data_IF_107208547389
#
_entry.id   IF_107208547389
#
_cell.length_a   1.000
_cell.length_b   1.000
_cell.length_c   1.000
_cell.angle_alpha   90.00
_cell.angle_beta   90.00
_cell.angle_gamma   90.00
#
_symmetry.space_group_name_H-M   'P 1'
#
loop_
_entity.id
_entity.type
_entity.pdbx_description
1 polymer ?
#
# COMPACT_ATOMS: atom_id res chain seq x y z
N UNK A 1 1.35 -22.93 12.90
CA UNK A 1 1.60 -22.44 13.77
C UNK A 1 1.61 -21.11 13.58
N UNK A 2 0.87 -19.92 14.07
CA UNK A 2 1.14 -18.57 14.26
C UNK A 2 1.69 -18.07 15.43
N UNK A 3 2.74 -17.42 15.21
CA UNK A 3 3.17 -16.75 16.80
C UNK A 3 3.00 -15.41 16.61
N UNK A 4 2.14 -14.96 16.60
CA UNK A 4 1.86 -13.46 16.62
C UNK A 4 0.72 -12.97 17.77
N UNK A 5 0.57 -12.04 18.15
CA UNK A 5 0.01 -11.86 19.24
C UNK A 5 -1.28 -11.58 18.53
N UNK A 6 -2.20 -12.13 19.12
CA UNK A 6 -3.96 -12.01 18.66
C UNK A 6 -4.20 -10.02 19.06
N UNK A 7 -5.10 -9.71 18.24
CA UNK A 7 -5.50 -8.40 18.02
C UNK A 7 -6.70 -8.40 18.75
N UNK A 8 -7.31 -7.46 19.25
CA UNK A 8 -8.88 -7.24 19.55
C UNK A 8 -9.04 -6.15 18.55
N UNK A 9 -9.86 -6.29 17.71
CA UNK A 9 -10.74 -5.16 17.02
C UNK A 9 -11.28 -4.23 17.86
N UNK A 10 -11.22 -3.15 18.14
CA UNK A 10 -11.07 -1.89 19.09
C UNK A 10 -10.88 -0.58 18.18
N UNK A 11 -11.09 0.29 19.14
CA UNK A 11 -11.23 1.16 18.34
C UNK A 11 -9.95 1.80 18.68
N UNK A 12 -8.57 1.40 19.50
CA UNK A 12 -7.60 1.34 19.96
C UNK A 12 -7.06 1.11 18.62
N UNK A 13 -6.87 -0.06 18.47
CA UNK A 13 -6.31 -0.85 17.53
C UNK A 13 -6.17 -0.12 15.76
N UNK A 14 -7.51 0.44 15.85
CA UNK A 14 -7.98 1.24 14.35
C UNK A 14 -7.05 2.40 14.14
N UNK A 15 -6.81 3.20 15.86
CA UNK A 15 -5.82 4.60 15.50
C UNK A 15 -4.75 3.91 15.38
N UNK A 16 -3.84 2.90 15.60
CA UNK A 16 -2.77 2.43 15.23
C UNK A 16 -2.53 1.98 13.91
N UNK A 17 -3.21 2.13 12.87
CA UNK A 17 -3.69 1.98 11.12
C UNK A 17 -3.48 3.25 10.35
N UNK A 18 -3.93 4.52 11.45
CA UNK A 18 -3.90 5.97 11.07
C UNK A 18 -2.47 6.26 10.27
N UNK A 19 -2.77 6.67 9.32
CA UNK A 19 -1.44 7.13 8.19
C UNK A 19 -0.61 5.64 8.26
N UNK A 20 -0.56 4.96 8.60
CA UNK A 20 0.11 3.27 7.94
C UNK A 20 -0.16 2.56 7.06
N UNK A 21 0.48 1.90 6.17
CA UNK A 21 -0.14 1.35 5.12
C UNK A 21 0.38 -0.18 5.61
N UNK A 22 -0.95 -0.69 5.34
CA UNK A 22 -0.97 -2.20 6.31
C UNK A 22 -2.03 -3.21 5.59
N UNK A 23 -0.70 -4.17 5.45
CA UNK A 23 -1.51 -5.88 4.52
C UNK A 23 -1.95 -6.91 5.73
N UNK A 24 -3.20 -7.02 4.74
CA UNK A 24 -4.41 -8.05 5.77
C UNK A 24 -3.86 -9.41 4.90
N UNK A 25 -3.36 -10.32 5.24
CA UNK A 25 -2.93 -11.80 5.02
C UNK A 25 -3.70 -12.27 5.02
N UNK A 26 -5.27 -13.43 4.19
CA UNK A 26 -5.57 -13.91 4.61
C UNK A 26 -5.80 -15.50 3.68
N UNK A 27 -6.38 -16.52 4.32
CA UNK A 27 -6.02 -17.97 3.78
C UNK A 27 -7.00 -17.93 2.34
N UNK A 28 -7.15 -19.36 2.48
CA UNK A 28 -7.93 -20.34 1.29
C UNK A 28 -9.59 -19.75 1.10
N UNK A 29 -10.06 -19.30 2.19
CA UNK A 29 -11.37 -18.47 2.24
C UNK A 29 -11.25 -17.30 1.57
N UNK A 30 -12.54 -17.31 0.64
CA UNK A 30 -12.93 -15.89 0.42
C UNK A 30 -12.94 -15.06 1.42
N UNK A 31 -12.47 -13.86 1.49
CA UNK A 31 -12.92 -12.49 2.40
C UNK A 31 -13.13 -12.64 3.20
N UNK A 32 -13.05 -13.38 4.49
CA UNK A 32 -13.93 -14.35 5.85
C UNK A 32 -14.58 -13.20 5.96
N UNK A 33 -15.85 -13.43 7.01
CA UNK A 33 -16.69 -12.17 7.40
C UNK A 33 -15.91 -10.98 8.14
N UNK A 34 -15.10 -11.64 8.88
CA UNK A 34 -14.08 -10.47 9.37
C UNK A 34 -12.87 -9.21 9.41
N UNK A 35 -12.90 -10.13 7.51
CA UNK A 35 -12.31 -8.38 6.82
C UNK A 35 -13.38 -7.81 6.29
N UNK A 36 -14.27 -8.11 5.78
CA UNK A 36 -15.65 -7.38 5.37
C UNK A 36 -16.13 -6.56 6.84
N UNK A 37 -15.80 -6.65 8.74
CA UNK A 37 -16.18 -6.71 9.84
C UNK A 37 -14.96 -5.74 10.03
N UNK A 38 -13.71 -5.84 9.71
CA UNK A 38 -12.68 -4.94 10.07
C UNK A 38 -12.90 -3.59 9.28
N UNK A 39 -13.31 -3.69 8.08
CA UNK A 39 -13.44 -2.84 6.73
C UNK A 39 -14.70 -2.01 7.08
N UNK A 40 -15.91 -2.78 7.45
CA UNK A 40 -16.94 -2.14 8.19
C UNK A 40 -16.52 -1.35 9.49
N UNK A 41 -15.70 -1.83 10.44
CA UNK A 41 -15.39 -1.00 11.93
C UNK A 41 -14.71 0.46 11.28
N UNK A 42 -13.71 0.11 10.27
CA UNK A 42 -13.20 1.10 10.23
C UNK A 42 -13.40 2.41 9.46
N UNK A 43 -14.56 1.86 8.27
CA UNK A 43 -15.54 2.66 7.94
C UNK A 43 -16.44 3.51 8.64
N UNK A 44 -17.14 2.54 9.68
CA UNK A 44 -17.90 3.50 10.85
C UNK A 44 -17.02 4.32 11.51
N UNK A 45 -16.14 4.19 11.90
CA UNK A 45 -14.84 5.35 12.70
C UNK A 45 -13.84 5.95 12.09
N UNK A 46 -13.51 6.58 11.10
CA UNK A 46 -13.27 7.28 10.21
C UNK A 46 -14.00 8.29 9.63
N UNK A 47 -13.73 9.45 9.72
CA UNK A 47 -14.39 10.72 9.69
C UNK A 47 -14.40 10.96 8.33
N UNK A 48 -12.84 10.80 7.51
CA UNK A 48 -12.63 11.49 6.38
C UNK A 48 -13.08 10.82 5.12
N UNK A 49 -12.52 10.96 4.49
CA UNK A 49 -13.26 10.22 3.23
C UNK A 49 -12.65 8.85 2.79
N UNK A 50 -13.40 8.20 1.79
CA UNK A 50 -12.95 6.36 2.21
C UNK A 50 -12.73 6.71 0.59
N UNK A 51 -11.61 6.10 0.09
CA UNK A 51 -11.48 5.44 -1.63
C UNK A 51 -11.40 4.16 -1.79
N UNK A 52 -12.77 3.48 -2.27
CA UNK A 52 -12.06 1.84 -2.04
C UNK A 52 -11.48 1.76 -3.60
N UNK A 53 -10.33 1.15 -3.78
CA UNK A 53 -9.53 0.63 -5.40
C UNK A 53 -9.85 -0.82 -5.27
N UNK A 54 -10.46 -1.32 -6.73
CA UNK A 54 -11.24 -2.47 -6.85
C UNK A 54 -10.60 -3.02 -8.50
N UNK A 55 -10.52 -4.16 -8.67
CA UNK A 55 -9.50 -4.22 -10.18
C UNK A 55 -11.23 -4.67 -10.68
N UNK A 56 -12.22 -5.38 -10.19
CA UNK A 56 -13.26 -6.17 -10.77
C UNK A 56 -14.89 -5.07 -10.04
N UNK A 57 -16.12 -5.70 -10.74
CA UNK A 57 -17.04 -5.07 -10.57
C UNK A 57 -17.77 -5.49 -9.12
N UNK A 58 -16.99 -7.12 -8.65
CA UNK A 58 -17.24 -7.78 -7.26
C UNK A 58 -16.54 -7.00 -6.56
N UNK A 59 -16.75 -6.22 -5.76
CA UNK A 59 -16.37 -5.38 -4.67
C UNK A 59 -16.61 -6.20 -3.64
N UNK A 60 -15.49 -6.49 -2.64
CA UNK A 60 -15.37 -7.44 -1.47
C UNK A 60 -16.00 -6.49 -0.20
N UNK A 61 -16.33 -5.45 -0.37
CA UNK A 61 -16.77 -4.32 0.69
C UNK A 61 -18.27 -5.02 0.38
N UNK A 62 -18.93 -5.30 1.44
CA UNK A 62 -20.39 -5.32 2.30
C UNK A 62 -21.17 -4.05 1.57
N UNK A 63 -22.58 -3.70 1.12
CA UNK A 63 -23.18 -3.35 0.15
C UNK A 63 -24.00 -2.23 1.32
N UNK A 64 -23.98 -2.59 2.38
CA UNK A 64 -24.13 -1.75 3.81
C UNK A 64 -23.43 -0.52 4.25
N UNK A 65 -22.06 -0.56 3.44
CA UNK A 65 -21.49 0.64 3.60
C UNK A 65 -21.50 1.21 2.13
N UNK A 66 -22.23 1.08 1.27
CA UNK A 66 -22.34 2.36 0.17
C UNK A 66 -23.49 3.87 0.68
N UNK A 67 -24.17 3.21 1.88
CA UNK A 67 -24.82 4.62 2.13
C UNK A 67 -24.18 5.38 3.11
N UNK A 68 -22.42 5.25 3.08
CA UNK A 68 -21.46 6.22 3.66
C UNK A 68 -20.97 6.61 1.49
N UNK A 69 -20.49 7.86 2.15
CA UNK A 69 -19.25 8.73 0.71
C UNK A 69 -18.02 7.73 0.18
N UNK A 70 -18.12 6.71 0.02
CA UNK A 70 -17.22 5.95 -0.59
C UNK A 70 -16.89 5.83 -2.26
N UNK A 71 -15.78 6.32 -2.25
CA UNK A 71 -15.61 6.87 -3.38
C UNK A 71 -15.14 5.12 -4.39
N UNK A 72 -15.77 4.20 -4.96
CA UNK A 72 -15.49 3.80 -5.84
C UNK A 72 -14.42 3.78 -6.83
N UNK A 73 -13.24 3.55 -6.90
CA UNK A 73 -12.08 3.52 -7.68
C UNK A 73 -11.79 2.61 -8.56
N UNK A 74 -12.13 1.93 -9.88
CA UNK A 74 -11.51 0.92 -10.55
C UNK A 74 -10.14 0.98 -10.71
N UNK A 75 -9.44 0.07 -10.61
CA UNK A 75 -8.19 -0.18 -10.90
C UNK A 75 -7.86 -0.34 -12.24
N UNK A 76 -7.66 0.32 -12.78
CA UNK A 76 -7.20 -0.05 -14.54
C UNK A 76 -5.89 -1.07 -14.66
N UNK A 77 -5.40 -1.56 -15.98
CA UNK A 77 -4.24 -2.16 -16.18
C UNK A 77 -3.12 -1.51 -16.61
N UNK A 78 -3.78 0.11 -16.56
CA UNK A 78 -2.60 1.24 -16.89
C UNK A 78 -3.25 1.88 -15.63
N UNK A 79 -1.98 1.13 -14.51
CA UNK A 79 -1.25 1.86 -13.09
C UNK A 79 -1.39 3.16 -12.98
N UNK A 80 -0.63 3.81 -14.14
CA UNK A 80 -0.80 5.22 -14.17
C UNK A 80 -1.92 6.21 -13.89
N UNK A 81 -2.99 5.10 -15.17
CA UNK A 81 -4.38 6.36 -15.06
C UNK A 81 -5.05 5.75 -13.75
N UNK A 82 -4.63 4.95 -12.79
CA UNK A 82 -5.36 4.86 -11.98
C UNK A 82 -4.70 5.55 -10.82
N UNK A 83 -3.58 5.72 -10.61
CA UNK A 83 -2.98 6.93 -9.87
C UNK A 83 -3.37 8.58 -10.34
N UNK A 84 -3.59 8.90 -11.84
CA UNK A 84 -3.35 10.08 -11.87
C UNK A 84 -5.16 10.70 -11.08
N UNK A 85 -6.13 9.55 -11.39
CA UNK A 85 -7.53 9.69 -10.49
C UNK A 85 -7.64 9.31 -9.42
N UNK A 86 -6.87 8.46 -8.64
CA UNK A 86 -6.55 9.09 -7.50
C UNK A 86 -6.35 9.99 -6.83
N UNK A 87 -5.17 10.70 -7.55
CA UNK A 87 -4.94 12.21 -7.25
C UNK A 87 -5.42 12.92 -7.14
N UNK A 88 -6.25 12.77 -8.35
CA UNK A 88 -7.92 13.78 -8.23
C UNK A 88 -8.91 13.94 -7.56
N UNK A 89 -8.82 12.66 -7.01
CA UNK A 89 -10.33 12.39 -5.72
C UNK A 89 -9.76 12.74 -4.36
N UNK A 90 -7.97 12.50 -3.65
CA UNK A 90 -7.34 12.66 -2.88
C UNK A 90 -7.29 14.20 -2.58
N UNK A 91 -8.06 15.13 -2.34
CA UNK A 91 -7.92 16.29 -1.71
C UNK A 91 -7.13 16.82 -0.22
N UNK A 92 -6.88 17.70 -0.02
CA UNK A 92 -6.13 18.13 1.51
C UNK A 92 -6.68 17.41 2.62
N UNK A 93 -8.11 16.33 2.68
CA UNK A 93 -9.02 15.75 3.32
C UNK A 93 -8.06 15.12 3.71
N UNK A 94 -8.08 14.04 5.35
CA UNK A 94 -7.64 12.66 5.07
C UNK A 94 -8.08 11.14 4.89
N UNK A 95 -7.93 10.33 4.14
CA UNK A 95 -8.37 9.70 3.33
C UNK A 95 -7.78 8.57 3.47
N UNK A 96 -8.49 7.22 3.78
CA UNK A 96 -8.93 5.99 4.24
C UNK A 96 -8.75 5.19 2.48
N UNK A 97 -7.84 4.48 2.14
CA UNK A 97 -8.09 3.74 0.77
C UNK A 97 -7.51 2.61 1.03
N UNK A 98 -9.19 1.84 0.91
CA UNK A 98 -8.68 0.47 0.66
C UNK A 98 -8.79 -0.26 -0.71
N UNK A 99 -7.76 -1.07 -0.66
CA UNK A 99 -6.89 -2.11 -2.28
C UNK A 99 -7.13 -3.25 -1.84
N UNK A 100 -8.85 -3.51 -2.61
CA UNK A 100 -8.79 -5.04 -2.56
C UNK A 100 -7.66 -5.93 -3.40
N UNK A 101 -7.91 -6.98 -3.17
CA UNK A 101 -7.38 -8.20 -4.00
C UNK A 101 -6.13 -7.85 -4.38
N UNK A 102 -5.24 -7.37 -3.96
CA UNK A 102 -3.70 -7.32 -4.25
C UNK A 102 -3.04 -8.43 -4.84
N UNK A 103 -2.94 -9.67 -4.87
CA UNK A 103 -3.14 -10.74 -5.52
C UNK A 103 -3.53 -10.67 -7.11
N UNK A 104 -4.39 -10.21 -7.12
CA UNK A 104 -5.46 -10.33 -8.73
C UNK A 104 -5.01 -9.14 -9.04
N UNK A 105 -4.28 -8.19 -8.58
CA UNK A 105 -4.04 -6.97 -9.53
C UNK A 105 -2.58 -7.44 -9.62
N UNK A 106 -1.57 -7.99 -8.88
CA UNK A 106 -0.25 -8.16 -8.77
C UNK A 106 -0.05 -9.69 -10.15
N UNK A 107 -1.49 -10.32 -10.59
CA UNK A 107 -1.66 -11.55 -11.04
C UNK A 107 -1.49 -10.95 -12.72
N UNK A 108 -2.46 -10.06 -12.91
CA UNK A 108 -3.36 -9.10 -13.92
C UNK A 108 -2.10 -8.01 -14.37
N UNK A 109 -1.34 -7.58 -13.53
CA UNK A 109 -0.80 -6.55 -14.60
C UNK A 109 1.26 -7.06 -14.11
N UNK A 110 1.12 -8.32 -13.58
CA UNK A 110 2.69 -8.01 -13.01
C UNK A 110 3.08 -8.09 -12.01
N UNK A 111 4.05 -8.71 -11.44
CA UNK A 111 4.50 -8.30 -10.15
C UNK A 111 5.90 -6.88 -10.10
N UNK A 112 5.96 -6.69 -11.20
CA UNK A 112 7.59 -5.30 -11.40
C UNK A 112 6.17 -4.24 -11.34
N UNK A 113 5.33 -3.98 -12.43
CA UNK A 113 4.53 -3.19 -12.63
C UNK A 113 4.17 -2.88 -11.23
N UNK A 114 3.17 -4.04 -10.89
CA UNK A 114 2.62 -3.69 -9.06
C UNK A 114 3.08 -3.53 -8.02
N UNK A 115 4.24 -3.79 -7.91
CA UNK A 115 5.38 -3.44 -6.74
C UNK A 115 5.64 -1.76 -7.02
N UNK A 116 6.20 -1.19 -8.11
CA UNK A 116 5.88 0.17 -8.52
C UNK A 116 4.98 1.08 -8.42
N UNK A 117 3.61 0.70 -8.53
CA UNK A 117 2.60 1.26 -7.84
C UNK A 117 2.19 1.67 -6.65
N UNK A 118 2.47 0.18 -6.06
CA UNK A 118 2.77 0.41 -4.33
C UNK A 118 3.47 1.45 -3.88
N UNK A 119 4.71 0.96 -4.26
CA UNK A 119 5.96 2.33 -4.37
C UNK A 119 5.48 3.65 -4.11
N UNK A 120 4.69 3.68 -5.26
CA UNK A 120 4.21 5.47 -5.33
C UNK A 120 3.05 5.83 -4.43
N UNK A 121 2.37 4.41 -4.30
CA UNK A 121 0.92 5.19 -3.74
C UNK A 121 0.96 4.95 -1.90
N UNK A 122 2.49 4.30 -1.63
CA UNK A 122 2.75 4.35 -0.18
C UNK A 122 3.33 5.45 0.39
N UNK A 123 4.42 5.84 -0.74
CA UNK A 123 5.18 7.00 -0.69
C UNK A 123 4.08 8.77 -0.48
N UNK A 124 3.33 8.26 -1.34
CA UNK A 124 2.30 9.61 -1.54
C UNK A 124 1.27 9.42 -0.39
N UNK A 125 0.93 8.34 0.43
CA UNK A 125 0.29 8.25 1.59
C UNK A 125 1.07 8.51 2.67
N UNK A 126 2.38 8.31 2.99
CA UNK A 126 3.15 8.70 4.02
C UNK A 126 2.88 10.38 4.31
N UNK A 127 3.26 11.08 2.18
CA UNK A 127 3.75 12.32 2.77
C UNK A 127 1.82 13.18 2.60
N UNK A 128 1.10 12.32 2.74
CA UNK A 128 -0.44 13.38 2.96
C UNK A 128 -0.89 12.74 4.08
N UNK A 129 -0.17 11.89 4.98
CA UNK A 129 -0.98 11.32 6.07
C UNK A 129 -2.21 10.17 5.73
N UNK A 130 -1.66 9.78 4.72
CA UNK A 130 -2.78 8.86 4.72
C UNK A 130 -2.86 7.29 5.04
N UNK A 131 -3.91 6.27 5.22
CA UNK A 131 -3.90 5.03 5.62
C UNK A 131 -4.44 4.26 4.30
N UNK A 132 -3.96 3.27 4.08
CA UNK A 132 -3.83 2.24 3.10
C UNK A 132 -3.85 0.65 3.65
N UNK A 133 -4.80 0.21 3.75
CA UNK A 133 -5.20 -0.78 3.86
C UNK A 133 -5.56 -1.82 2.83
N UNK A 134 -4.75 -2.79 2.56
CA UNK A 134 -4.33 -3.86 1.39
C UNK A 134 -4.95 -5.33 1.85
N UNK A 135 -5.64 -6.16 0.92
CA UNK A 135 -6.06 -7.40 1.43
C UNK A 135 -5.04 -8.19 0.39
N UNK A 136 -4.52 -9.64 1.09
CA UNK A 136 -3.77 -10.20 0.17
C UNK A 136 -3.91 -12.27 0.29
N UNK A 137 -3.78 -12.59 -0.61
CA UNK A 137 -4.33 -14.10 -0.08
C UNK A 137 -3.00 -14.84 -0.25
N UNK A 138 -2.44 -15.92 0.78
CA UNK A 138 -1.70 -16.17 0.95
C UNK A 138 -1.30 -17.15 0.02
N UNK A 139 -2.04 -17.95 -1.01
CA UNK A 139 -1.82 -19.18 -1.74
C UNK A 139 -2.08 -18.74 -3.52
N UNK A 140 -2.89 -17.38 -3.42
CA UNK A 140 -2.40 -17.48 -4.95
C UNK A 140 -1.19 -16.85 -5.70
N UNK A 141 0.26 -16.63 -4.96
CA UNK A 141 1.31 -16.36 -6.00
C UNK A 141 2.66 -16.78 -5.60
N UNK A 142 3.52 -17.02 -5.87
CA UNK A 142 4.61 -17.85 -5.48
C UNK A 142 5.32 -16.99 -3.92
N UNK A 143 5.92 -17.83 -2.96
CA UNK A 143 6.76 -17.44 -2.28
C UNK A 143 7.43 -16.38 -2.04
N UNK A 144 8.19 -16.14 -2.88
CA UNK A 144 9.16 -15.36 -3.13
C UNK A 144 8.60 -13.38 -3.44
N UNK A 145 7.93 -13.86 -4.62
CA UNK A 145 6.87 -12.53 -4.86
C UNK A 145 6.29 -12.15 -3.53
N UNK A 146 5.41 -13.62 -2.42
CA UNK A 146 5.06 -13.19 -1.68
C UNK A 146 5.07 -12.05 -0.65
N UNK A 147 6.37 -12.39 -0.15
CA UNK A 147 7.69 -12.17 0.55
C UNK A 147 8.24 -10.35 -0.25
N UNK A 148 8.32 -10.38 -1.66
CA UNK A 148 8.48 -9.14 -1.81
C UNK A 148 7.32 -7.75 -1.39
N UNK A 149 6.02 -8.73 -1.76
CA UNK A 149 4.94 -7.61 -1.82
C UNK A 149 5.08 -7.23 -0.16
N UNK A 150 4.42 -7.92 0.94
CA UNK A 150 5.10 -7.86 2.17
C UNK A 150 5.81 -6.80 3.29
N UNK A 151 7.02 -7.10 2.77
CA UNK A 151 8.19 -6.15 2.68
C UNK A 151 7.71 -4.30 2.31
N UNK A 152 6.72 -4.23 1.85
CA UNK A 152 6.48 -2.86 1.42
C UNK A 152 5.62 -2.05 2.65
N UNK A 153 5.01 -3.21 3.22
CA UNK A 153 3.91 -2.61 4.34
C UNK A 153 4.26 -2.15 5.69
N UNK A 154 4.14 -1.10 6.18
CA UNK A 154 4.45 -1.07 7.60
C UNK A 154 3.75 -1.99 8.71
N UNK A 155 2.67 -2.20 8.10
CA UNK A 155 1.77 -3.26 9.36
C UNK A 155 1.39 -4.71 8.60
N UNK A 156 2.02 -5.91 9.25
CA UNK A 156 1.58 -7.10 8.32
C UNK A 156 0.64 -7.72 9.37
N UNK A 157 -0.62 -7.89 9.26
CA UNK A 157 -1.53 -8.87 9.57
C UNK A 157 -2.11 -10.26 8.88
N UNK A 158 -1.72 -11.27 9.69
CA UNK A 158 -2.47 -12.87 9.39
C UNK A 158 -3.70 -12.87 9.68
N UNK A 159 -4.87 -13.34 9.08
CA UNK A 159 -6.40 -13.63 9.83
C UNK A 159 -6.24 -15.13 9.66
N UNK A 160 -6.91 -15.80 10.87
CA UNK A 160 -6.90 -17.42 10.63
C UNK A 160 -8.23 -17.25 11.76
N UNK A 161 -9.43 -17.67 10.77
CA UNK A 161 -10.89 -17.83 11.46
C UNK A 161 -11.45 -16.07 11.65
N UNK A 162 -11.86 -16.24 12.71
CA UNK A 162 -11.81 -15.27 13.22
C UNK A 162 -11.16 -13.88 14.25
N UNK A 163 -9.93 -14.92 13.92
CA UNK A 163 -8.79 -13.67 14.73
C UNK A 163 -7.90 -13.26 13.94
N UNK A 164 -7.41 -11.66 14.29
CA UNK A 164 -6.25 -11.14 13.27
C UNK A 164 -4.68 -11.42 14.37
N UNK A 165 -4.07 -11.58 13.87
CA UNK A 165 -2.44 -11.48 14.46
C UNK A 165 -1.26 -10.65 14.00
N UNK A 166 -0.76 -9.88 14.53
CA UNK A 166 0.48 -9.11 13.68
C UNK A 166 1.58 -10.24 13.37
N UNK A 167 1.90 -10.11 12.41
CA UNK A 167 3.15 -11.20 12.01
C UNK A 167 4.27 -9.94 12.11
N UNK A 168 5.14 -10.91 13.02
CA UNK A 168 6.63 -10.01 13.13
C UNK A 168 6.53 -8.82 14.21
N UNK A 169 6.57 -9.22 15.40
CA UNK A 169 7.55 -8.15 16.23
C UNK A 169 9.00 -8.09 16.18
N UNK A 170 9.35 -6.98 15.49
CA UNK A 170 11.06 -6.60 14.87
C UNK A 170 10.98 -5.29 14.22
N UNK A 171 10.02 -4.44 14.51
CA UNK A 171 10.21 -2.83 14.77
C UNK A 171 9.72 -2.35 15.70
N UNK A 172 10.49 -2.30 16.48
CA UNK A 172 10.65 -1.27 17.45
C UNK A 172 8.92 -0.21 18.15
N UNK A 173 7.72 -1.19 19.36
CA UNK A 173 7.18 -0.46 19.52
C UNK A 173 7.71 0.28 20.14
N UNK A 174 7.66 1.65 19.58
CA UNK A 174 7.38 2.99 20.54
C UNK A 174 6.84 3.21 21.15
N UNK A 175 6.66 2.51 22.49
CA UNK A 175 5.90 2.73 23.52
C UNK A 175 7.33 3.19 24.43
N UNK A 176 7.51 4.64 24.16
CA UNK A 176 7.71 5.31 24.86
C UNK A 176 7.36 7.06 24.43
N UNK A 177 7.36 8.08 25.43
CA UNK A 177 7.14 9.30 25.04
C UNK A 177 8.39 10.38 24.94
N UNK A 178 8.58 11.08 24.43
CA UNK A 178 9.65 11.50 23.68
C UNK A 178 11.11 11.36 24.96
N UNK A 179 12.16 11.13 24.20
CA UNK A 179 13.41 11.32 25.08
C UNK A 179 14.27 11.39 23.87
N UNK A 180 15.03 12.49 23.83
CA UNK A 180 15.77 13.01 22.99
C UNK A 180 17.15 12.31 22.60
N UNK A 181 17.12 11.18 22.07
CA UNK A 181 18.93 10.72 21.37
C UNK A 181 19.15 10.06 20.24
N UNK A 182 19.46 10.91 19.13
CA UNK A 182 19.72 10.47 17.99
C UNK A 182 21.02 9.71 18.23
N UNK A 183 20.41 7.96 17.75
CA UNK A 183 21.32 6.83 17.26
C UNK A 183 21.23 7.05 15.78
N UNK A 184 22.72 7.25 15.67
CA UNK A 184 22.54 7.22 14.00
C UNK A 184 23.37 5.39 14.00
N UNK A 185 22.61 4.87 12.97
CA UNK A 185 23.37 3.11 12.98
C UNK A 185 24.08 3.48 11.63
N UNK A 186 25.00 2.96 11.95
CA UNK A 186 26.57 3.09 10.52
C UNK A 186 26.00 2.10 9.61
N UNK A 187 25.24 1.12 9.96
CA UNK A 187 25.03 -0.12 8.68
C UNK A 187 23.87 0.41 7.70
N UNK A 188 23.26 1.48 7.78
CA UNK A 188 22.26 1.66 7.16
C UNK A 188 22.75 2.71 5.81
N UNK A 189 23.75 3.25 6.26
CA UNK A 189 24.52 4.24 5.57
C UNK A 189 25.09 3.46 4.04
N UNK A 190 25.86 2.38 4.06
CA UNK A 190 26.44 1.47 2.95
C UNK A 190 25.23 0.94 2.27
N UNK A 191 24.10 0.22 2.94
CA UNK A 191 22.93 0.01 2.16
C UNK A 191 22.55 1.35 0.89
N UNK A 192 22.16 2.37 1.96
CA UNK A 192 21.35 3.63 1.16
C UNK A 192 22.27 3.90 -0.11
N UNK A 193 23.59 3.57 0.51
CA UNK A 193 24.73 4.26 -0.57
C UNK A 193 24.54 2.91 -2.01
N UNK A 194 24.50 1.82 -1.94
CA UNK A 194 24.44 1.17 -3.39
C UNK A 194 23.43 0.77 -3.54
N UNK A 195 22.30 1.08 -3.02
CA UNK A 195 20.99 1.45 -3.60
C UNK A 195 20.94 2.85 -4.57
N UNK A 196 21.63 4.05 -4.03
CA UNK A 196 21.86 5.31 -4.91
C UNK A 196 22.45 5.10 -5.99
N UNK A 197 23.39 3.81 -6.20
CA UNK A 197 24.11 3.76 -7.28
C UNK A 197 23.53 2.82 -8.17
N UNK A 198 22.81 1.93 -7.66
CA UNK A 198 21.93 1.11 -8.62
C UNK A 198 20.65 1.90 -9.47
N UNK A 199 20.63 3.17 -8.86
CA UNK A 199 19.79 4.08 -9.09
C UNK A 199 20.11 5.81 -10.17
N UNK A 200 21.58 5.67 -10.14
CA UNK A 200 22.46 6.24 -10.87
C UNK A 200 22.47 6.19 -12.37
N UNK A 201 21.72 6.85 -13.23
CA UNK A 201 21.95 6.92 -14.68
C UNK A 201 23.34 6.47 -15.07
N UNK A 202 24.04 6.04 -15.67
CA UNK A 202 25.61 6.03 -16.07
C UNK A 202 25.40 7.88 -17.06
N UNK A 203 26.63 8.17 -17.09
CA UNK A 203 26.92 8.85 -17.86
C UNK A 203 26.54 9.06 -19.55
N UNK A 204 26.82 7.68 -19.85
CA UNK A 204 26.14 7.51 -21.28
C UNK A 204 24.56 7.57 -21.57
N UNK A 205 23.67 6.94 -20.05
CA UNK A 205 22.57 6.71 -19.73
C UNK A 205 21.85 7.93 -20.30
N UNK A 206 22.35 8.93 -19.28
CA UNK A 206 21.97 10.51 -19.15
C UNK A 206 22.23 11.22 -20.75
N UNK A 207 23.02 10.97 -21.60
CA UNK A 207 23.19 11.38 -22.73
C UNK A 207 22.47 10.64 -23.90
N UNK A 208 21.80 9.55 -23.66
CA UNK A 208 20.97 9.02 -23.84
C UNK A 208 19.82 9.40 -24.34
N UNK A 209 19.11 10.14 -22.84
CA UNK A 209 17.85 10.64 -22.35
C UNK A 209 18.00 12.41 -22.88
N UNK A 210 19.11 12.91 -22.78
CA UNK A 210 19.43 14.09 -23.38
C UNK A 210 19.30 14.45 -25.08
N UNK A 211 19.97 13.24 -25.42
CA UNK A 211 19.74 12.90 -26.72
C UNK A 211 17.92 13.07 -27.34
N UNK A 212 17.18 12.31 -26.85
CA UNK A 212 16.00 11.63 -27.01
C UNK A 212 15.08 13.24 -26.87
N UNK A 213 15.18 13.73 -25.24
CA UNK A 213 14.91 14.59 -25.07
C UNK A 213 15.31 16.17 -26.23
N UNK A 214 16.34 16.43 -26.40
CA UNK A 214 16.71 17.24 -27.43
C UNK A 214 15.65 17.33 -29.20
N UNK A 215 15.71 15.98 -29.47
CA UNK A 215 15.48 15.51 -30.74
C UNK A 215 13.49 15.54 -30.57
N UNK A 216 13.01 15.47 -29.73
CA UNK A 216 11.80 15.58 -29.35
C UNK A 216 11.12 17.15 -29.49
N UNK A 217 12.38 18.13 -29.08
CA UNK A 217 11.64 19.60 -28.94
C UNK A 217 12.17 19.77 -30.62
N UNK A 218 12.83 20.03 -30.95
CA UNK A 218 12.95 20.07 -32.67
C UNK A 218 12.31 19.51 -33.54
N UNK A 219 11.39 18.65 -33.32
CA UNK A 219 10.14 18.31 -33.89
C UNK A 219 9.28 19.34 -33.95
N UNK A 220 8.80 19.95 -32.47
CA UNK A 220 7.81 20.93 -32.05
C UNK A 220 8.25 21.80 -32.52
N UNK A 221 9.84 22.34 -32.75
CA UNK A 221 9.77 23.93 -33.76
C UNK A 221 10.09 24.57 -34.73
N UNK A 222 9.13 23.09 -35.83
CA UNK A 222 9.15 23.27 -36.99
C UNK A 222 7.74 22.98 -37.17
N UNK A 223 6.96 24.12 -36.64
CA UNK A 223 5.55 24.53 -36.79
C UNK A 223 5.12 25.86 -37.71
#
# INVERSE_FOLDING_TARGET
MNNGRKIQLSGDFLKTLEGRNSLFLYGKTKITGNVSDLIIHHCNFFAGAIIHMHLDKSSGIPTELMDRQIIQLPVSKNLTSTMIKLERLVSDKVHLIILDSLEELALEVGMKPCSRFLSVLFRKSREQNRTVLSFYREDTIDANSAQYITRSFDNIFRTDGNNIFKQGSDVRTCDTLPDNKKSTDPHISTEMEKIRDIFRLTPEEQKELDKIVGDRIREFSIS
#
